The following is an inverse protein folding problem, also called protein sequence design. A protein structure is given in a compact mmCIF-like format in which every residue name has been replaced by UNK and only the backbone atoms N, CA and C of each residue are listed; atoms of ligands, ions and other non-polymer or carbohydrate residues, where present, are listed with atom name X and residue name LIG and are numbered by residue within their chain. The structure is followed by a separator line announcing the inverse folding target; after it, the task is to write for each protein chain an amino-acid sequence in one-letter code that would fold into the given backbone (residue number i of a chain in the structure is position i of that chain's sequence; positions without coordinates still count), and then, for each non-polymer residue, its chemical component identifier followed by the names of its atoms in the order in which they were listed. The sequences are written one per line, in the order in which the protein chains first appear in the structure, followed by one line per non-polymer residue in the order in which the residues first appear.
data_IF_591372869163
#
_entry.id   IF_591372869163
#
_cell.length_a   1.000
_cell.length_b   1.000
_cell.length_c   1.000
_cell.angle_alpha   90.00
_cell.angle_beta   90.00
_cell.angle_gamma   90.00
#
_symmetry.space_group_name_H-M   'P 1'
#
loop_
_entity.id
_entity.type
_entity.pdbx_description
1 polymer ?
#
# COMPACT_ATOMS: atom_id res chain seq x y z
N UNK A 1 -17.66 -4.21 -80.69
CA UNK A 1 -18.43 -2.85 -81.73
C UNK A 1 -17.63 -1.02 -80.49
N UNK A 2 -16.62 -0.77 -81.10
CA UNK A 2 -16.30 0.21 -81.44
C UNK A 2 -17.89 1.67 -80.62
N UNK A 3 -16.87 2.63 -79.40
CA UNK A 3 -16.80 3.74 -80.24
C UNK A 3 -16.20 4.24 -79.01
N UNK A 4 -15.18 5.02 -79.61
CA UNK A 4 -14.06 5.56 -78.77
C UNK A 4 -15.03 7.48 -79.31
N UNK A 5 -14.80 8.60 -78.40
CA UNK A 5 -15.09 10.10 -78.41
C UNK A 5 -14.20 10.48 -77.12
N UNK A 6 -12.98 10.95 -77.92
CA UNK A 6 -12.25 12.18 -77.43
C UNK A 6 -12.35 14.03 -77.37
N UNK A 7 -12.51 14.38 -76.16
CA UNK A 7 -12.58 15.33 -76.37
C UNK A 7 -12.35 16.14 -75.10
N UNK A 8 -10.61 16.92 -74.93
CA UNK A 8 -10.16 18.38 -75.09
C UNK A 8 -9.90 18.98 -74.30
N UNK A 9 -9.11 19.17 -73.75
CA UNK A 9 -8.41 20.15 -72.70
C UNK A 9 -9.59 21.74 -71.82
N UNK A 10 -9.64 22.20 -71.15
CA UNK A 10 -8.94 23.40 -70.53
C UNK A 10 -8.69 23.26 -69.10
N UNK A 11 -7.27 23.53 -69.22
CA UNK A 11 -6.89 24.47 -68.42
C UNK A 11 -7.43 25.76 -68.08
N UNK A 12 -7.69 25.43 -66.63
CA UNK A 12 -7.87 27.13 -65.90
C UNK A 12 -6.90 27.19 -64.25
N UNK A 13 -5.33 27.79 -64.82
CA UNK A 13 -4.59 28.04 -63.71
C UNK A 13 -5.25 29.09 -63.15
N UNK A 14 -5.62 29.13 -61.22
CA UNK A 14 -6.40 29.64 -60.69
C UNK A 14 -5.13 30.00 -59.14
N UNK A 15 -4.37 30.50 -59.06
CA UNK A 15 -3.49 30.67 -58.08
C UNK A 15 -4.14 30.98 -56.18
N UNK A 16 -4.75 30.13 -56.19
CA UNK A 16 -4.83 29.56 -55.03
C UNK A 16 -3.76 29.89 -53.45
N UNK A 17 -3.32 30.73 -53.02
CA UNK A 17 -2.79 30.65 -51.31
C UNK A 17 -3.36 29.70 -50.73
N UNK A 18 -2.62 28.71 -50.74
CA UNK A 18 -2.36 27.92 -49.48
C UNK A 18 -1.87 28.07 -48.01
N UNK A 19 -2.51 29.12 -47.30
CA UNK A 19 -1.76 29.61 -46.12
C UNK A 19 -1.68 27.87 -45.36
N UNK A 20 -0.23 26.99 -44.81
CA UNK A 20 -0.74 26.34 -43.83
C UNK A 20 -1.66 26.95 -42.64
N UNK A 21 -2.79 26.77 -42.07
CA UNK A 21 -3.10 26.61 -40.76
C UNK A 21 -2.41 25.95 -39.39
N UNK A 22 -1.49 26.26 -39.31
CA UNK A 22 -0.54 25.34 -38.59
C UNK A 22 -1.94 25.28 -37.29
N UNK A 23 -1.88 24.14 -37.02
CA UNK A 23 -2.98 24.43 -35.92
C UNK A 23 -1.60 24.29 -34.57
N UNK A 24 -1.57 24.94 -33.81
CA UNK A 24 -0.40 24.68 -33.00
C UNK A 24 -1.49 24.13 -31.43
N UNK A 25 -1.41 22.86 -31.79
CA UNK A 25 -1.85 21.96 -30.55
C UNK A 25 -1.26 22.35 -29.34
N UNK A 26 -1.48 23.45 -28.66
CA UNK A 26 -1.14 23.34 -27.41
C UNK A 26 -1.51 22.24 -26.26
N UNK A 27 -0.41 21.20 -26.56
CA UNK A 27 0.03 19.84 -25.51
C UNK A 27 -0.05 20.61 -24.47
N UNK A 28 -1.36 21.00 -23.41
CA UNK A 28 -1.26 20.79 -21.93
C UNK A 28 -0.43 19.63 -21.32
N UNK A 29 1.11 19.74 -21.43
CA UNK A 29 1.94 19.17 -20.43
C UNK A 29 1.36 19.37 -19.06
N UNK A 30 0.24 18.08 -19.11
CA UNK A 30 0.05 18.17 -17.27
C UNK A 30 1.42 17.66 -16.85
N UNK A 31 2.37 18.79 -16.36
CA UNK A 31 3.77 18.04 -15.22
C UNK A 31 2.73 17.30 -14.49
N UNK A 32 2.79 16.14 -14.62
CA UNK A 32 3.08 15.01 -13.34
C UNK A 32 3.86 15.88 -12.56
N UNK A 33 3.24 15.87 -11.61
CA UNK A 33 3.24 16.63 -10.28
C UNK A 33 4.97 15.43 -10.02
N UNK A 34 5.70 15.77 -9.81
CA UNK A 34 7.20 15.72 -9.77
C UNK A 34 6.71 15.02 -8.03
N UNK A 35 6.29 13.49 -7.44
CA UNK A 35 6.21 12.89 -6.46
C UNK A 35 7.56 13.05 -5.96
N UNK A 36 7.53 14.04 -4.78
CA UNK A 36 8.89 14.33 -3.95
C UNK A 36 8.97 12.49 -3.58
N UNK A 37 10.28 11.83 -3.97
CA UNK A 37 10.52 10.78 -3.02
C UNK A 37 9.51 10.87 -1.41
N UNK A 38 8.77 10.11 -0.73
CA UNK A 38 8.67 10.05 0.55
C UNK A 38 10.07 10.01 1.36
N UNK A 39 9.99 11.04 2.14
CA UNK A 39 11.22 11.43 3.17
C UNK A 39 10.91 9.88 3.84
N UNK A 40 11.88 9.96 4.84
CA UNK A 40 12.04 8.74 5.64
C UNK A 40 10.84 8.21 6.70
N UNK A 41 10.01 7.82 6.79
CA UNK A 41 8.69 8.01 7.80
C UNK A 41 8.95 8.09 8.55
N UNK A 42 8.19 9.26 9.36
CA UNK A 42 8.32 9.69 10.79
C UNK A 42 7.34 9.05 11.13
N UNK A 43 7.44 8.46 12.18
CA UNK A 43 6.44 7.47 13.16
C UNK A 43 6.12 7.76 14.48
N UNK A 44 4.73 8.16 14.60
CA UNK A 44 4.54 9.36 16.09
C UNK A 44 3.40 8.07 16.96
N UNK A 45 3.26 7.96 17.72
CA UNK A 45 2.96 7.60 18.46
C UNK A 45 1.41 7.93 19.50
N UNK A 46 0.44 7.45 18.77
CA UNK A 46 -0.74 7.77 18.78
C UNK A 46 -2.19 6.92 19.56
N UNK A 47 -2.91 7.76 20.29
CA UNK A 47 -4.14 6.75 21.11
C UNK A 47 -4.71 5.02 20.60
N UNK A 48 -4.53 4.11 20.91
CA UNK A 48 -4.82 2.82 20.38
C UNK A 48 -6.68 3.18 20.21
N UNK A 49 -6.84 3.49 18.84
CA UNK A 49 -8.49 3.40 18.66
C UNK A 49 -9.73 2.51 18.94
N UNK A 50 -9.33 1.04 18.80
CA UNK A 50 -10.17 0.09 19.00
C UNK A 50 -10.34 -0.04 20.17
N UNK A 51 -11.69 -0.98 20.54
CA UNK A 51 -11.82 -1.32 21.60
C UNK A 51 -10.87 -2.54 22.64
N UNK A 52 -11.22 -2.68 23.71
CA UNK A 52 -10.09 -3.40 24.23
C UNK A 52 -10.85 -4.59 24.22
N UNK A 53 -10.31 -5.92 23.54
CA UNK A 53 -10.80 -7.64 23.07
C UNK A 53 -9.83 -8.66 24.08
N UNK A 54 -10.10 -9.69 24.03
CA UNK A 54 -9.43 -10.50 24.97
C UNK A 54 -7.30 -10.80 24.19
N UNK A 55 -7.31 -9.82 23.58
CA UNK A 55 -5.97 -9.40 23.18
C UNK A 55 -5.54 -8.37 23.76
N UNK A 56 -5.94 -7.77 24.81
CA UNK A 56 -6.00 -6.50 25.00
C UNK A 56 -5.32 -4.69 24.20
N UNK A 57 -4.71 -4.18 25.09
CA UNK A 57 -4.36 -2.70 23.82
C UNK A 57 -3.47 -3.44 23.40
N UNK A 58 -3.73 -2.37 22.12
CA UNK A 58 -2.08 -2.72 21.23
C UNK A 58 -1.38 -1.18 21.43
N UNK A 59 -0.72 -1.06 20.38
CA UNK A 59 0.39 0.10 20.10
C UNK A 59 -0.19 0.55 18.82
N UNK A 60 -0.46 2.18 18.75
CA UNK A 60 -0.94 2.91 17.42
C UNK A 60 0.07 4.02 17.34
N UNK A 61 0.75 3.93 15.87
CA UNK A 61 1.32 5.13 15.48
C UNK A 61 0.63 5.61 14.05
N UNK A 62 1.02 6.68 13.75
CA UNK A 62 0.64 7.76 12.52
C UNK A 62 1.78 8.22 12.04
N UNK A 63 1.86 7.81 10.64
CA UNK A 63 3.41 8.58 9.69
C UNK A 63 1.58 9.74 8.67
N UNK A 64 2.48 10.68 9.08
CA UNK A 64 1.65 12.22 8.58
C UNK A 64 1.99 12.33 7.14
N UNK A 65 1.24 12.32 6.23
CA UNK A 65 0.89 13.15 5.23
C UNK A 65 2.64 13.32 4.29
N UNK A 66 2.81 14.67 5.01
CA UNK A 66 4.00 15.29 4.85
C UNK A 66 5.37 14.10 4.64
N UNK A 67 5.33 13.15 5.68
CA UNK A 67 6.59 12.13 5.69
C UNK A 67 6.28 11.05 5.09
N UNK A 68 5.30 10.22 4.87
CA UNK A 68 4.86 9.45 4.18
C UNK A 68 4.16 9.66 2.90
N UNK A 69 3.88 11.03 2.25
CA UNK A 69 3.49 10.96 0.96
C UNK A 69 1.52 10.71 1.06
N UNK A 70 1.61 10.21 2.12
CA UNK A 70 -0.47 10.14 2.51
C UNK A 70 -0.36 9.52 4.00
N UNK A 71 -1.32 9.67 4.85
CA UNK A 71 -1.58 9.38 5.69
C UNK A 71 -1.47 7.76 6.57
N UNK A 72 -0.70 7.33 6.90
CA UNK A 72 -0.11 6.11 7.43
C UNK A 72 -1.05 5.75 9.11
N UNK A 73 -1.68 5.02 9.10
CA UNK A 73 -2.04 4.12 10.31
C UNK A 73 -1.48 2.97 10.75
N UNK A 74 -0.22 3.05 11.63
CA UNK A 74 -0.02 1.55 12.09
C UNK A 74 -0.16 0.82 13.51
N UNK A 75 -1.30 -0.53 13.69
CA UNK A 75 -1.69 -0.66 14.42
C UNK A 75 -0.91 -1.79 14.78
N UNK A 76 -0.14 -2.00 16.18
CA UNK A 76 0.67 -2.97 16.59
C UNK A 76 0.15 -3.59 17.60
N UNK A 77 0.29 -5.30 17.80
CA UNK A 77 -0.76 -5.77 19.07
C UNK A 77 0.13 -7.54 18.84
N UNK A 78 0.19 -7.86 20.63
CA UNK A 78 0.87 -8.63 20.30
C UNK A 78 -0.25 -9.92 20.66
N UNK A 79 -0.09 -11.47 20.47
CA UNK A 79 -0.96 -12.29 20.49
C UNK A 79 -0.50 -13.62 21.05
N UNK A 80 -0.30 -13.75 22.52
CA UNK A 80 0.40 -14.86 23.15
C UNK A 80 -0.09 -16.20 23.21
N UNK A 81 0.60 -17.02 22.63
CA UNK A 81 0.18 -18.43 22.53
C UNK A 81 -0.89 -18.52 21.01
N UNK A 82 -1.20 -18.08 20.08
CA UNK A 82 -2.09 -18.02 19.24
C UNK A 82 -1.39 -17.92 17.97
N UNK A 83 0.14 -18.02 17.14
CA UNK A 83 0.40 -19.18 16.02
C UNK A 83 1.19 -20.31 16.27
N UNK A 84 0.80 -20.86 14.95
CA UNK A 84 1.76 -22.49 15.26
C UNK A 84 2.81 -22.42 15.52
N UNK A 85 3.17 -22.80 16.95
CA UNK A 85 4.56 -22.91 17.74
C UNK A 85 5.74 -24.35 16.77
N UNK A 86 5.21 -24.49 15.73
CA UNK A 86 6.10 -25.31 14.62
C UNK A 86 6.26 -24.49 13.38
N UNK A 87 5.13 -23.82 12.92
CA UNK A 87 5.69 -23.34 11.32
C UNK A 87 5.75 -22.01 11.63
N UNK A 88 5.27 -21.04 12.44
CA UNK A 88 5.08 -19.90 12.59
C UNK A 88 4.08 -19.36 12.12
N UNK A 89 4.55 -17.95 11.53
CA UNK A 89 3.23 -17.23 10.39
C UNK A 89 3.69 -17.59 8.87
N UNK A 90 4.36 -18.72 8.33
CA UNK A 90 4.72 -19.11 7.53
C UNK A 90 3.93 -18.79 6.26
N UNK A 91 2.54 -19.21 5.71
CA UNK A 91 1.76 -18.78 4.75
C UNK A 91 0.89 -18.09 5.26
N UNK A 92 -0.38 -17.67 4.42
CA UNK A 92 -1.04 -16.29 4.15
C UNK A 92 -2.71 -16.91 4.83
N UNK A 93 -2.65 -18.20 5.06
CA UNK A 93 -3.64 -18.77 6.05
C UNK A 93 -3.30 -18.47 7.37
N UNK A 94 -1.99 -18.70 7.98
CA UNK A 94 -2.16 -18.21 8.80
C UNK A 94 -1.86 -17.12 9.27
N UNK A 95 -1.21 -16.12 8.35
CA UNK A 95 -1.43 -14.52 8.56
C UNK A 95 -2.71 -14.47 8.75
N UNK A 96 -3.41 -14.74 8.01
CA UNK A 96 -5.28 -14.57 8.05
C UNK A 96 -5.52 -14.66 9.49
N UNK A 97 -5.53 -15.72 9.86
CA UNK A 97 -6.30 -16.06 11.20
C UNK A 97 -5.21 -15.48 12.66
N UNK A 98 -4.17 -15.16 12.33
CA UNK A 98 -3.22 -14.56 13.25
C UNK A 98 -3.40 -12.68 13.26
N UNK A 99 -3.60 -12.54 11.97
CA UNK A 99 -3.69 -11.30 11.34
C UNK A 99 -4.98 -10.26 12.17
N UNK A 100 -4.72 -9.04 12.58
CA UNK A 100 -5.64 -8.35 13.19
C UNK A 100 -6.39 -7.14 11.74
N UNK A 101 -6.61 -7.62 10.35
CA UNK A 101 -7.26 -7.04 9.12
C UNK A 101 -8.49 -6.16 9.38
N UNK A 102 -9.13 -7.67 10.56
CA UNK A 102 -10.64 -7.29 10.58
C UNK A 102 -10.48 -6.19 11.57
N UNK A 103 -10.19 -5.55 12.31
CA UNK A 103 -9.91 -4.40 13.28
C UNK A 103 -10.52 -3.02 12.23
N UNK A 104 -9.85 -3.09 11.09
CA UNK A 104 -9.73 -1.87 10.35
C UNK A 104 -11.51 -1.97 9.81
N UNK A 105 -12.39 -3.05 9.98
CA UNK A 105 -13.47 -2.56 9.49
C UNK A 105 -13.87 -3.01 7.79
N UNK A 106 -15.00 -3.14 7.47
CA UNK A 106 -15.26 -3.03 5.97
C UNK A 106 -14.92 -4.40 5.25
N UNK A 107 -14.97 -4.10 3.98
CA UNK A 107 -14.60 -4.77 3.02
C UNK A 107 -13.24 -5.29 2.53
N UNK A 108 -12.09 -6.39 2.68
CA UNK A 108 -11.18 -6.64 2.09
C UNK A 108 -11.11 -7.63 0.92
N UNK A 109 -10.17 -7.03 0.08
CA UNK A 109 -9.41 -7.90 -0.74
C UNK A 109 -8.26 -8.33 -1.13
N UNK A 110 -7.18 -9.35 -0.50
CA UNK A 110 -5.98 -9.41 -1.13
C UNK A 110 -5.59 -8.94 -2.31
N UNK A 111 -4.42 -8.23 -2.55
CA UNK A 111 -3.71 -7.60 -3.59
C UNK A 111 -3.29 -8.66 -4.51
N UNK A 112 -2.07 -9.63 -3.46
CA UNK A 112 -1.68 -10.89 -4.19
C UNK A 112 -1.27 -11.73 -3.09
N UNK A 113 -0.40 -12.73 -3.13
CA UNK A 113 0.29 -13.61 -2.31
C UNK A 113 1.11 -12.80 -1.42
N UNK A 114 0.84 -13.33 -0.21
CA UNK A 114 2.10 -12.69 0.81
C UNK A 114 3.28 -13.23 0.57
N UNK A 115 4.21 -12.70 1.15
CA UNK A 115 5.61 -12.75 1.36
C UNK A 115 6.12 -12.93 2.74
N UNK A 116 7.57 -14.04 2.41
CA UNK A 116 8.27 -13.68 3.83
C UNK A 116 8.98 -12.50 3.95
N UNK A 117 9.13 -12.12 5.34
CA UNK A 117 9.86 -11.49 5.73
C UNK A 117 10.35 -11.80 7.40
N UNK A 118 11.01 -10.36 7.58
CA UNK A 118 11.93 -10.98 8.80
C UNK A 118 12.26 -9.69 9.95
N UNK A 119 11.82 -9.72 10.59
CA UNK A 119 11.97 -8.43 11.68
C UNK A 119 12.71 -8.94 12.63
N UNK A 120 14.09 -8.28 12.76
CA UNK A 120 15.42 -8.55 13.65
C UNK A 120 15.40 -10.08 13.67
N UNK A 121 15.41 -11.21 14.79
CA UNK A 121 15.32 -12.33 14.67
C UNK A 121 13.77 -13.10 14.55
N UNK A 122 13.10 -12.47 14.84
CA UNK A 122 11.94 -12.71 14.37
C UNK A 122 10.95 -13.29 12.79
N UNK A 123 10.69 -13.88 12.77
CA UNK A 123 10.50 -14.56 10.87
C UNK A 123 8.64 -14.56 10.80
N UNK A 124 8.06 -14.30 9.47
CA UNK A 124 6.97 -14.19 9.58
C UNK A 124 6.37 -13.70 8.13
N UNK A 125 5.53 -12.87 7.51
CA UNK A 125 4.85 -12.96 6.61
C UNK A 125 4.33 -11.34 6.60
N UNK A 126 4.29 -11.01 5.59
CA UNK A 126 3.14 -9.62 5.13
C UNK A 126 2.32 -10.04 3.74
N UNK A 127 1.24 -9.55 3.30
CA UNK A 127 0.44 -9.65 3.02
C UNK A 127 -0.42 -8.08 2.20
N UNK A 128 -0.54 -7.35 1.05
CA UNK A 128 -1.25 -6.18 0.81
C UNK A 128 -3.08 -6.76 0.68
N UNK A 129 -3.73 -5.70 1.06
CA UNK A 129 -5.14 -5.69 0.78
C UNK A 129 -5.47 -4.33 0.18
N UNK A 130 -6.89 -4.85 -0.86
CA UNK A 130 -7.47 -3.78 -1.25
C UNK A 130 -8.40 -3.56 0.09
N UNK A 131 -9.42 -2.40 0.32
CA UNK A 131 -9.93 -1.82 1.43
C UNK A 131 -11.23 -0.90 0.92
N UNK A 132 -12.51 -1.38 1.49
CA UNK A 132 -13.60 -0.73 1.21
C UNK A 132 -14.19 -0.14 2.57
N UNK A 133 -14.69 0.58 2.55
CA UNK A 133 -15.61 1.22 3.79
C UNK A 133 -14.86 0.80 5.13
N UNK A 134 -13.63 0.69 5.19
CA UNK A 134 -13.22 1.08 6.37
C UNK A 134 -13.03 1.87 7.43
N UNK A 135 -12.55 1.62 8.47
CA UNK A 135 -12.59 3.10 9.56
C UNK A 135 -10.99 2.64 10.00
N UNK A 136 -9.98 3.97 10.18
CA UNK A 136 -9.98 4.71 9.56
C UNK A 136 -10.29 4.63 8.12
N UNK A 137 -10.94 5.50 7.19
CA UNK A 137 -11.08 5.69 5.84
C UNK A 137 -9.87 5.33 4.94
N UNK A 138 -9.71 4.07 4.80
CA UNK A 138 -8.41 3.81 3.40
C UNK A 138 -8.52 3.03 2.23
N UNK A 139 -7.67 3.43 1.35
CA UNK A 139 -7.87 2.45 0.34
C UNK A 139 -7.37 1.32 -0.03
N UNK A 140 -6.02 1.17 0.55
CA UNK A 140 -5.15 0.09 1.01
C UNK A 140 -4.64 -0.21 2.64
N UNK A 141 -4.73 -1.73 2.86
CA UNK A 141 -4.05 -2.10 3.88
C UNK A 141 -2.76 -2.88 3.64
N UNK A 142 -1.82 -2.89 4.86
CA UNK A 142 -0.71 -4.21 4.56
C UNK A 142 -0.82 -4.68 6.20
N UNK A 143 -1.49 -6.01 6.01
CA UNK A 143 -1.35 -6.91 6.96
C UNK A 143 0.51 -7.71 7.01
N UNK A 144 1.29 -7.48 7.86
CA UNK A 144 2.19 -8.17 8.66
C UNK A 144 1.88 -8.84 10.27
N UNK A 145 2.56 -10.12 10.35
CA UNK A 145 2.97 -10.93 11.56
C UNK A 145 4.34 -11.14 11.28
N UNK A 146 4.70 -11.56 12.94
CA UNK A 146 6.11 -12.40 12.87
C UNK A 146 6.10 -13.09 14.17
N UNK A 147 6.84 -13.54 14.17
CA UNK A 147 6.53 -14.92 15.68
C UNK A 147 8.02 -15.23 16.18
N UNK A 148 7.64 -15.57 17.60
CA UNK A 148 8.73 -16.38 18.12
C UNK A 148 8.03 -17.01 18.95
N UNK A 149 8.76 -18.52 18.67
CA UNK A 149 7.84 -19.67 19.10
C UNK A 149 6.42 -19.56 18.90
N UNK A 150 5.73 -20.16 19.86
CA UNK A 150 3.73 -19.65 19.70
C UNK A 150 3.14 -18.19 19.59
N UNK A 151 4.33 -17.15 20.30
CA UNK A 151 3.82 -15.85 20.54
C UNK A 151 4.04 -14.83 19.17
N UNK A 152 2.97 -14.06 18.42
CA UNK A 152 2.56 -13.35 17.42
C UNK A 152 2.88 -11.79 17.74
N UNK A 153 3.40 -10.71 16.95
CA UNK A 153 3.41 -9.40 17.01
C UNK A 153 2.69 -9.71 15.66
N UNK A 154 1.69 -9.25 15.77
CA UNK A 154 0.79 -8.50 14.28
C UNK A 154 0.71 -7.22 14.43
N UNK A 155 0.77 -6.59 13.27
CA UNK A 155 1.30 -5.11 12.38
C UNK A 155 -0.03 -5.09 11.22
N UNK A 156 -1.04 -4.28 11.27
CA UNK A 156 -2.06 -3.51 9.83
C UNK A 156 -1.40 -2.67 10.11
N UNK A 157 -1.05 -1.96 8.93
CA UNK A 157 -1.14 -0.67 8.06
C UNK A 157 -2.43 -0.56 7.24
N UNK A 158 -3.03 0.87 7.70
CA UNK A 158 -4.03 1.33 7.11
C UNK A 158 -3.53 2.77 6.29
N UNK A 159 -3.72 2.43 4.96
CA UNK A 159 -3.14 3.55 4.08
C UNK A 159 -4.39 3.99 3.24
N UNK A 160 -4.25 5.26 3.40
CA UNK A 160 -5.48 6.67 3.12
C UNK A 160 -5.12 6.46 1.76
N UNK A 161 -4.22 6.90 1.05
CA UNK A 161 -3.84 6.63 -0.38
C UNK A 161 -2.75 5.88 -1.28
N UNK A 162 -2.61 5.02 -1.91
CA UNK A 162 -1.24 4.55 -2.61
C UNK A 162 -1.44 2.91 -2.26
N UNK A 163 0.24 2.90 -3.00
CA UNK A 163 -0.05 1.17 -2.78
C UNK A 163 1.24 0.55 -1.28
N UNK A 164 0.23 -0.24 -1.13
CA UNK A 164 0.86 -1.29 0.05
C UNK A 164 1.97 -1.41 0.00
N UNK A 165 2.74 -1.97 -1.19
CA UNK A 165 3.42 -2.42 -1.04
C UNK A 165 4.84 -1.31 -0.92
N UNK A 166 4.53 -0.16 -1.03
CA UNK A 166 5.48 0.86 -1.31
C UNK A 166 5.66 1.26 0.56
N UNK A 167 4.72 0.70 1.23
CA UNK A 167 5.06 0.51 2.87
C UNK A 167 5.57 -0.45 3.88
N UNK A 168 5.66 -1.75 3.03
CA UNK A 168 6.36 -2.75 3.47
C UNK A 168 8.15 -2.54 4.42
N UNK A 169 8.71 -1.83 2.90
CA UNK A 169 9.92 -1.89 3.85
C UNK A 169 10.26 -1.03 4.79
N UNK A 170 9.44 0.55 4.64
CA UNK A 170 9.11 1.40 5.63
C UNK A 170 8.24 0.83 6.85
N UNK A 171 7.54 -0.24 6.62
CA UNK A 171 7.23 -0.61 8.26
C UNK A 171 8.33 -1.44 8.85
N UNK A 172 8.85 -2.96 7.87
CA UNK A 172 9.72 -3.68 8.79
C UNK A 172 10.82 -2.51 9.13
N UNK A 173 10.91 -1.42 8.51
CA UNK A 173 12.00 -0.53 9.44
C UNK A 173 11.64 -0.19 10.57
N UNK A 174 10.49 0.17 10.78
CA UNK A 174 10.21 0.40 11.74
C UNK A 174 9.71 -0.31 12.92
N UNK A 175 9.40 -1.82 12.23
CA UNK A 175 9.52 -3.05 13.63
C UNK A 175 11.05 -3.19 13.85
N UNK A 176 11.80 -2.84 13.17
CA UNK A 176 13.10 -3.25 13.89
C UNK A 176 13.63 -1.99 14.36
N UNK A 177 12.50 -1.14 14.97
CA UNK A 177 13.21 0.18 15.64
C UNK A 177 13.35 -0.19 17.26
N UNK A 178 14.19 0.47 18.06
CA UNK A 178 14.56 0.27 19.37
C UNK A 178 13.61 0.30 20.47
N UNK A 179 12.23 0.84 19.47
CA UNK A 179 10.81 1.56 20.23
C UNK A 179 9.91 0.38 20.10
N UNK A 180 9.94 -0.62 18.61
CA UNK A 180 9.07 -1.51 18.94
C UNK A 180 9.85 -2.81 19.20
N UNK A 181 10.98 -3.15 19.43
CA UNK A 181 11.53 -4.28 19.61
C UNK A 181 11.68 -4.19 20.99
N UNK A 182 12.25 -3.31 22.04
CA UNK A 182 11.97 -3.08 23.16
C UNK A 182 10.37 -3.64 23.69
N UNK A 183 9.45 -2.97 23.31
CA UNK A 183 7.80 -2.88 23.30
C UNK A 183 7.69 -5.01 23.62
N UNK A 184 8.18 -5.24 22.30
CA UNK A 184 7.96 -6.78 21.23
C UNK A 184 8.55 -7.89 22.78
N UNK A 185 10.16 -7.71 22.97
CA UNK A 185 10.76 -8.57 24.19
C UNK A 185 10.07 -8.41 25.55
N UNK A 186 9.45 -7.21 25.97
CA UNK A 186 8.77 -6.94 26.81
C UNK A 186 7.23 -7.84 27.39
N UNK A 187 6.70 -7.98 25.82
CA UNK A 187 5.23 -8.41 25.81
C UNK A 187 5.14 -9.93 25.63
N UNK A 188 6.66 -10.29 25.08
CA UNK A 188 6.65 -11.47 24.93
C UNK A 188 7.49 -12.34 25.91
N UNK A 189 7.79 -11.81 26.65
CA UNK A 189 8.64 -12.24 27.96
C UNK A 189 9.92 -12.53 27.52
N UNK A 190 10.42 -11.69 26.38
CA UNK A 190 11.81 -12.53 26.29
C UNK A 190 13.45 -11.34 27.17
#
# INVERSE_FOLDING_TARGET
MRKTIIAVAAAFVVGGLCVPLVWFAAGRSERAAAVTPPGRPVWTEVQWPFPIDQWGKGKAFQCKPADCGTEVNLYLRAKIGFCNCTTGVADDDELERVGDIALIGGETAALAPGRAIAVAWMKGRSRPYAVAKSFPAAESALALAINEHCDAIVATLVIGRGQPAAMEQPAIEFLNSDVVLRWAERTLGL
#
